data_IF_713819932152
#
_entry.id   IF_713819932152
#
_cell.length_a   1.000
_cell.length_b   1.000
_cell.length_c   1.000
_cell.angle_alpha   90.00
_cell.angle_beta   90.00
_cell.angle_gamma   90.00
#
_symmetry.space_group_name_H-M   'P 1'
#
loop_
_entity.id
_entity.type
_entity.pdbx_description
1 polymer ?
#
# COMPACT_ATOMS: atom_id res chain seq x y z
N UNK A 1 2.33 -19.39 0.02
CA UNK A 1 2.26 -18.03 1.35
C UNK A 1 1.52 -16.99 0.28
N UNK A 2 0.14 -16.35 1.11
CA UNK A 2 -0.26 -15.43 0.52
C UNK A 2 0.48 -14.17 -0.02
N UNK A 3 -0.42 -13.65 -1.66
CA UNK A 3 1.03 -12.90 -1.96
C UNK A 3 0.21 -11.14 -1.60
N UNK A 4 -0.83 -10.79 -1.06
CA UNK A 4 -1.24 -9.58 -0.80
C UNK A 4 -2.17 -9.43 0.42
N UNK A 5 -2.42 -8.30 1.25
CA UNK A 5 -3.49 -8.52 2.02
C UNK A 5 -4.51 -7.24 1.58
N UNK A 6 -5.41 -7.33 2.65
CA UNK A 6 -6.61 -6.05 2.47
C UNK A 6 -7.10 -5.57 3.72
N UNK A 7 -6.35 -4.88 4.66
CA UNK A 7 -6.86 -4.68 5.56
C UNK A 7 -8.06 -3.85 6.15
N UNK A 8 -8.84 -3.88 6.62
CA UNK A 8 -10.57 -3.13 6.95
C UNK A 8 -10.85 -2.56 5.13
N UNK A 9 -10.79 -3.47 4.52
CA UNK A 9 -11.44 -3.04 3.13
C UNK A 9 -10.58 -1.15 2.24
N UNK A 10 -9.56 -1.13 3.18
CA UNK A 10 -9.32 0.17 3.02
C UNK A 10 -7.61 0.58 2.73
N UNK A 11 -6.68 -0.64 3.20
CA UNK A 11 -5.54 -0.81 2.92
C UNK A 11 -4.61 -2.28 2.30
N UNK A 12 -4.74 -1.72 0.71
CA UNK A 12 -3.98 -2.92 0.28
C UNK A 12 -2.67 -2.94 0.61
N UNK A 13 -1.84 -4.50 0.97
CA UNK A 13 -0.36 -4.60 1.49
C UNK A 13 0.10 -5.77 0.65
N UNK A 14 1.21 -5.63 -0.44
CA UNK A 14 1.88 -6.52 -0.98
C UNK A 14 3.12 -5.97 -1.13
N UNK A 15 4.25 -6.73 -1.75
CA UNK A 15 5.53 -6.95 -2.07
C UNK A 15 5.94 -5.78 -2.53
N UNK A 16 5.82 -6.19 -4.15
CA UNK A 16 6.57 -4.82 -5.02
C UNK A 16 5.26 -3.63 -4.79
N UNK A 17 3.86 -3.97 -5.64
CA UNK A 17 3.19 -3.00 -6.07
C UNK A 17 2.29 -3.34 -6.61
N UNK A 18 1.51 -2.36 -7.70
CA UNK A 18 0.70 -2.82 -8.91
C UNK A 18 0.71 -3.27 -10.25
N UNK A 19 0.07 -3.56 -10.61
CA UNK A 19 0.30 -4.55 -12.01
C UNK A 19 -1.12 -3.80 -13.19
N UNK A 20 -0.34 -3.44 -14.34
CA UNK A 20 -1.49 -3.35 -15.47
C UNK A 20 -2.53 -3.58 -15.90
N UNK A 21 -2.37 -5.01 -15.49
CA UNK A 21 -3.35 -5.99 -15.69
C UNK A 21 -4.83 -6.30 -14.19
N UNK A 22 -4.16 -5.46 -13.20
CA UNK A 22 -5.11 -5.87 -12.27
C UNK A 22 -6.23 -4.82 -12.05
N UNK A 23 -7.38 -5.17 -12.48
CA UNK A 23 -8.49 -4.46 -12.24
C UNK A 23 -10.22 -5.05 -11.70
N UNK A 24 -9.50 -5.68 -10.48
CA UNK A 24 -10.10 -6.24 -9.15
C UNK A 24 -9.46 -7.05 -8.52
N UNK A 25 -9.41 -6.80 -7.09
CA UNK A 25 -8.73 -7.76 -5.92
C UNK A 25 -9.14 -8.77 -6.11
N UNK A 26 -10.15 -9.33 -6.64
CA UNK A 26 -10.76 -10.73 -6.76
C UNK A 26 -10.15 -11.34 -7.73
N UNK A 27 -8.96 -10.43 -8.62
CA UNK A 27 -7.96 -11.65 -9.67
C UNK A 27 -7.11 -12.20 -9.07
N UNK A 28 -6.60 -11.44 -7.59
CA UNK A 28 -5.35 -12.06 -6.56
C UNK A 28 -6.06 -13.27 -5.64
N UNK A 29 -7.73 -12.99 -5.61
CA UNK A 29 -7.99 -14.07 -4.95
C UNK A 29 -7.92 -15.54 -6.01
N UNK A 30 -8.43 -15.24 -7.44
CA UNK A 30 -8.44 -16.62 -7.92
C UNK A 30 -7.01 -17.43 -8.22
N UNK A 31 -6.35 -16.58 -7.94
CA UNK A 31 -4.36 -17.31 -8.40
C UNK A 31 -4.43 -18.31 -7.10
N UNK A 32 -4.49 -19.70 -7.95
CA UNK A 32 -4.26 -20.65 -7.29
C UNK A 32 -3.28 -20.86 -6.71
N UNK A 33 -2.85 -21.73 -5.56
CA UNK A 33 -1.67 -21.62 -5.05
C UNK A 33 -1.68 -23.28 -4.25
N UNK A 34 -0.14 -23.70 -4.18
CA UNK A 34 0.99 -23.68 -4.56
C UNK A 34 0.68 -22.97 -6.06
N UNK A 35 1.86 -22.13 -6.63
CA UNK A 35 2.18 -22.28 -8.37
C UNK A 35 3.76 -21.31 -7.92
N UNK A 36 4.17 -21.56 -8.98
CA UNK A 36 5.39 -20.78 -9.78
C UNK A 36 5.27 -19.46 -9.96
N UNK A 37 5.90 -18.61 -9.57
CA UNK A 37 5.99 -16.96 -10.09
C UNK A 37 6.08 -17.06 -11.65
N UNK A 38 5.72 -16.92 -12.32
CA UNK A 38 5.72 -16.82 -13.86
C UNK A 38 6.90 -15.50 -14.21
N UNK A 39 7.93 -15.32 -15.51
CA UNK A 39 8.54 -14.54 -15.45
C UNK A 39 7.44 -12.82 -16.11
N UNK A 40 6.32 -13.14 -16.16
CA UNK A 40 5.47 -11.90 -16.88
C UNK A 40 4.26 -12.40 -16.16
N UNK A 41 3.20 -11.09 -15.66
CA UNK A 41 1.99 -11.20 -15.52
C UNK A 41 1.45 -11.10 -14.49
N UNK A 42 0.30 -11.34 -13.88
CA UNK A 42 -0.18 -10.13 -12.66
C UNK A 42 0.52 -10.35 -10.89
N UNK A 43 1.15 -12.05 -10.74
CA UNK A 43 1.26 -12.80 -10.08
C UNK A 43 2.92 -11.76 -9.75
N UNK A 44 3.86 -12.00 -10.62
CA UNK A 44 4.75 -11.06 -11.23
C UNK A 44 4.65 -9.77 -10.75
N UNK A 45 4.00 -9.09 -11.40
CA UNK A 45 3.87 -7.33 -11.19
C UNK A 45 3.87 -7.02 -9.34
N UNK A 46 2.52 -7.78 -9.22
CA UNK A 46 2.55 -7.76 -7.12
C UNK A 46 3.55 -8.04 -6.76
N UNK A 47 4.11 -8.71 -7.08
CA UNK A 47 5.97 -9.07 -6.64
C UNK A 47 7.03 -7.84 -6.70
N UNK A 48 6.99 -7.18 -7.78
CA UNK A 48 8.15 -7.13 -8.45
C UNK A 48 8.42 -5.46 -9.46
N UNK A 49 6.67 -5.11 -9.40
CA UNK A 49 6.80 -3.67 -9.36
C UNK A 49 7.46 -3.00 -8.66
N UNK A 50 7.60 -1.50 -9.22
CA UNK A 50 8.22 -0.42 -8.17
C UNK A 50 7.36 1.31 -8.55
N UNK A 51 6.96 1.68 -7.51
CA UNK A 51 6.74 3.24 -7.56
C UNK A 51 7.70 3.82 -8.16
N UNK A 52 7.32 4.84 -9.38
CA UNK A 52 8.12 6.03 -9.73
C UNK A 52 7.54 7.48 -9.77
N UNK A 53 8.28 8.19 -9.31
CA UNK A 53 7.69 9.69 -9.29
C UNK A 53 7.94 10.61 -10.64
N UNK A 54 9.12 10.25 -11.16
CA UNK A 54 9.52 10.48 -12.48
C UNK A 54 8.98 10.24 -13.91
N UNK A 55 8.19 9.08 -13.70
CA UNK A 55 7.39 8.41 -14.36
C UNK A 55 5.57 8.22 -14.56
N UNK A 56 5.63 8.83 -15.58
CA UNK A 56 3.57 9.08 -15.72
C UNK A 56 3.33 8.01 -16.45
N UNK A 57 2.34 7.25 -16.07
CA UNK A 57 1.79 6.02 -16.41
C UNK A 57 2.32 4.49 -15.99
N UNK A 58 2.92 3.89 -16.88
CA UNK A 58 3.54 2.80 -16.55
C UNK A 58 4.68 2.78 -17.59
N UNK A 59 6.01 2.38 -16.76
CA UNK A 59 7.43 1.98 -17.92
C UNK A 59 7.81 0.61 -17.59
N UNK A 60 8.49 0.15 -18.54
CA UNK A 60 9.46 -1.40 -18.11
C UNK A 60 10.37 -0.61 -16.96
N UNK A 61 10.43 -2.25 -15.64
CA UNK A 61 11.50 -1.86 -14.62
C UNK A 61 13.08 -1.88 -14.99
N UNK A 62 14.40 -1.11 -14.48
CA UNK A 62 15.21 -1.36 -14.61
C UNK A 62 15.93 -2.38 -14.12
N UNK A 63 14.92 -3.19 -13.21
CA UNK A 63 15.01 -4.43 -12.82
C UNK A 63 15.42 -5.20 -14.03
N UNK A 64 14.69 -5.31 -14.83
CA UNK A 64 14.46 -6.27 -16.22
C UNK A 64 13.27 -7.10 -15.97
N UNK A 65 12.44 -7.02 -15.16
CA UNK A 65 11.17 -7.78 -14.73
C UNK A 65 10.30 -6.77 -14.28
N UNK A 66 8.96 -7.19 -14.17
CA UNK A 66 8.07 -6.55 -14.66
C UNK A 66 7.87 -4.74 -14.75
N UNK A 67 7.61 -3.92 -14.26
CA UNK A 67 7.02 -2.02 -14.74
C UNK A 67 7.29 -1.56 -13.48
N UNK A 68 7.55 -0.41 -13.58
CA UNK A 68 7.07 0.98 -12.72
C UNK A 68 5.76 1.89 -12.92
N UNK A 69 5.68 2.55 -12.05
CA UNK A 69 4.22 2.97 -12.16
C UNK A 69 4.12 4.56 -11.13
N UNK A 70 3.45 5.32 -12.19
CA UNK A 70 3.64 6.94 -11.91
C UNK A 70 2.21 6.68 -10.67
N UNK A 71 2.48 8.32 -10.23
CA UNK A 71 1.79 8.87 -9.29
C UNK A 71 0.06 8.60 -9.90
N UNK A 72 -0.19 8.86 -10.87
CA UNK A 72 -1.12 9.15 -11.59
C UNK A 72 -1.61 7.75 -11.55
N UNK A 73 -1.07 6.53 -12.00
CA UNK A 73 -1.27 4.63 -11.86
C UNK A 73 -1.77 4.67 -10.38
N UNK A 74 -0.74 5.16 -9.61
CA UNK A 74 -1.61 4.84 -8.22
C UNK A 74 -2.93 5.49 -7.51
N UNK A 75 -3.31 7.16 -8.06
CA UNK A 75 -4.23 7.66 -7.55
C UNK A 75 -5.55 7.00 -8.35
N UNK A 76 -5.49 6.44 -9.95
CA UNK A 76 -6.05 6.05 -10.37
C UNK A 76 -6.60 4.62 -9.82
N UNK A 77 -5.80 3.59 -9.25
CA UNK A 77 -6.16 2.79 -8.61
C UNK A 77 -6.44 2.40 -7.16
N UNK A 78 -6.16 3.34 -6.14
CA UNK A 78 -6.84 3.95 -5.08
C UNK A 78 -8.25 4.17 -5.47
N UNK A 79 -8.43 5.07 -5.87
CA UNK A 79 -9.82 6.04 -6.28
C UNK A 79 -11.01 4.04 -6.99
N UNK A 80 -10.01 3.79 -7.98
CA UNK A 80 -11.15 2.49 -8.43
C UNK A 80 -10.84 1.20 -7.16
N UNK A 81 -10.76 1.00 -6.79
CA UNK A 81 -10.43 -0.15 -5.87
C UNK A 81 -11.23 0.60 -4.34
N UNK A 82 -11.49 2.02 -4.19
CA UNK A 82 -12.01 2.51 -3.27
C UNK A 82 -11.42 2.23 -2.05
N UNK A 83 -10.15 2.25 -1.97
CA UNK A 83 -8.53 1.73 -1.18
C UNK A 83 -8.23 3.52 -0.25
N UNK A 84 -7.71 3.47 0.40
CA UNK A 84 -6.88 4.71 1.18
C UNK A 84 -5.29 5.12 0.74
N UNK A 85 -4.86 3.77 1.08
CA UNK A 85 -3.26 3.24 1.10
C UNK A 85 -3.02 2.20 0.47
N UNK A 86 -1.71 2.17 -0.29
CA UNK A 86 -0.94 0.67 -0.53
C UNK A 86 0.24 0.87 0.46
N UNK A 87 0.39 -0.46 0.69
CA UNK A 87 1.33 -0.70 1.65
C UNK A 87 2.45 -1.58 0.73
N UNK A 88 3.67 -0.83 0.62
CA UNK A 88 4.71 -2.38 -0.38
C UNK A 88 5.85 -2.28 0.61
N UNK A 89 7.01 -3.21 0.21
CA UNK A 89 8.18 -3.63 0.74
C UNK A 89 9.37 -2.75 0.35
N UNK A 90 9.22 -1.68 0.39
CA UNK A 90 10.73 -0.90 -0.32
C UNK A 90 11.03 0.50 0.73
N UNK A 91 12.02 0.24 1.27
CA UNK A 91 12.51 1.42 2.50
C UNK A 91 11.40 2.05 3.29
N UNK A 92 11.93 3.38 3.35
CA UNK A 92 10.45 4.07 4.59
C UNK A 92 10.22 5.28 3.57
N UNK A 93 9.02 5.51 2.73
CA UNK A 93 9.20 6.63 1.83
C UNK A 93 7.65 6.92 1.62
N UNK A 94 6.88 8.05 1.51
CA UNK A 94 5.60 8.36 1.53
C UNK A 94 5.60 8.85 -0.43
N UNK A 95 4.36 8.10 -0.84
CA UNK A 95 4.60 8.12 -2.33
C UNK A 95 3.04 9.17 -2.66
N UNK A 96 3.14 9.41 -4.00
CA UNK A 96 1.27 10.56 -4.50
C UNK A 96 0.72 10.60 -3.27
N UNK A 97 1.01 11.73 -2.52
CA UNK A 97 0.21 12.67 -1.70
C UNK A 97 -0.22 11.54 -0.75
N UNK A 98 0.48 10.43 -0.04
CA UNK A 98 0.74 9.17 1.25
C UNK A 98 -0.37 8.32 0.69
N UNK A 99 -0.62 8.29 -0.92
CA UNK A 99 -1.56 7.30 -1.04
C UNK A 99 -0.56 5.85 -1.00
N UNK A 100 0.38 5.51 -1.38
CA UNK A 100 1.49 4.87 -1.21
C UNK A 100 2.54 4.85 0.33
N UNK A 101 2.73 4.17 0.59
CA UNK A 101 4.04 4.01 1.84
C UNK A 101 4.54 2.81 1.60
N UNK A 102 6.03 2.76 1.54
CA UNK A 102 6.76 1.96 1.39
C UNK A 102 7.40 1.17 2.65
N UNK A 103 7.63 0.41 3.09
CA UNK A 103 7.82 -0.43 4.64
C UNK A 103 9.13 -1.59 4.07
N UNK A 104 10.30 -1.08 4.62
CA UNK A 104 11.00 -2.01 4.90
C UNK A 104 11.67 -2.14 6.03
N UNK A 105 11.69 -3.05 6.78
CA UNK A 105 12.03 -3.92 8.37
C UNK A 105 13.02 -4.62 8.89
N UNK A 106 14.17 -4.50 7.91
CA UNK A 106 15.83 -4.41 7.92
C UNK A 106 16.93 -3.37 7.64
N UNK A 107 16.86 -3.01 8.83
CA UNK A 107 18.36 -1.92 9.21
C UNK A 107 19.12 -2.45 9.00
N UNK A 108 20.42 -2.20 8.30
CA UNK A 108 21.64 -2.21 7.51
C UNK A 108 21.31 -3.22 6.85
N UNK A 109 20.75 -3.34 5.34
CA UNK A 109 20.08 -4.00 4.67
C UNK A 109 21.73 -4.64 4.47
N UNK A 110 22.29 -6.17 4.38
CA UNK A 110 23.18 -6.78 3.99
C UNK A 110 24.85 -6.28 5.06
N UNK A 111 24.11 -5.33 5.93
CA UNK A 111 25.83 -5.23 6.27
C UNK A 111 26.36 -3.44 5.35
N UNK A 112 25.57 -3.51 4.59
CA UNK A 112 26.58 -2.92 3.36
C UNK A 112 25.36 -0.91 3.39
N UNK A 113 24.31 -1.02 3.63
CA UNK A 113 23.10 -0.04 3.58
C UNK A 113 23.38 0.53 4.57
N UNK A 114 23.44 2.01 4.90
CA UNK A 114 23.07 2.45 6.09
C UNK A 114 21.86 2.61 6.50
N UNK A 115 20.69 1.92 5.96
CA UNK A 115 18.93 2.52 5.86
C UNK A 115 18.67 1.46 7.36
N UNK A 116 17.54 3.05 7.90
CA UNK A 116 16.72 2.21 8.66
C UNK A 116 15.91 1.33 8.19
N UNK A 117 15.39 0.40 9.32
CA UNK A 117 14.35 -0.34 9.92
C UNK A 117 12.97 0.03 9.79
N UNK A 118 11.63 -0.14 9.68
CA UNK A 118 10.14 0.78 9.82
C UNK A 118 9.95 -0.79 9.94
N UNK A 119 8.24 -0.68 10.96
CA UNK A 119 7.43 -1.09 11.12
C UNK A 119 6.10 0.16 10.98
N UNK A 120 4.95 -0.59 10.18
CA UNK A 120 3.66 0.44 10.33
C UNK A 120 2.76 -0.75 11.55
N UNK A 121 2.45 0.25 11.99
CA UNK A 121 1.13 0.03 13.08
C UNK A 121 -0.22 0.57 12.84
N UNK A 122 -1.03 -0.19 12.44
CA UNK A 122 -2.83 0.25 12.10
C UNK A 122 -3.55 0.25 13.41
N UNK A 123 -3.98 0.80 13.81
CA UNK A 123 -5.21 0.61 14.71
C UNK A 123 -6.38 0.43 14.50
N UNK A 124 -7.28 0.39 15.44
CA UNK A 124 -8.88 -0.16 15.15
C UNK A 124 -10.02 1.25 14.58
N UNK A 125 -9.12 2.22 14.49
CA UNK A 125 -9.22 4.03 14.02
C UNK A 125 -8.65 3.74 12.52
N UNK A 126 -7.61 3.04 11.98
CA UNK A 126 -7.21 2.79 11.17
C UNK A 126 -5.95 4.29 10.60
N UNK A 127 -5.70 4.34 12.25
CA UNK A 127 -4.31 5.48 12.33
C UNK A 127 -3.24 4.37 11.83
N UNK A 128 -2.48 4.81 11.25
CA UNK A 128 -1.01 4.53 10.93
C UNK A 128 0.00 5.02 11.63
N UNK A 129 0.76 4.44 12.36
CA UNK A 129 2.11 4.58 13.22
C UNK A 129 3.49 4.40 12.89
N UNK A 130 4.41 4.38 12.57
CA UNK A 130 5.47 3.97 12.18
C UNK A 130 6.63 4.29 13.09
N UNK A 131 6.79 2.63 13.68
CA UNK A 131 8.45 2.98 14.72
C UNK A 131 9.31 2.42 13.98
N UNK A 132 10.35 3.66 13.79
CA UNK A 132 11.88 3.44 13.31
C UNK A 132 12.91 3.18 13.54
N UNK A 133 13.34 2.21 13.44
CA UNK A 133 14.52 1.19 14.16
C UNK A 133 16.06 1.33 13.36
N UNK A 134 17.37 2.24 13.60
CA UNK A 134 18.41 2.59 13.09
C UNK A 134 18.87 1.29 13.94
N UNK A 135 20.42 0.82 12.87
CA UNK A 135 21.24 -0.09 13.18
C UNK A 135 22.20 -0.05 14.54
N UNK A 136 22.85 -0.78 15.17
CA UNK A 136 23.16 -0.60 16.34
C UNK A 136 24.52 0.63 16.41
N UNK A 137 24.99 0.86 15.53
CA UNK A 137 26.34 1.80 15.01
C UNK A 137 25.60 3.14 15.49
N UNK A 138 24.25 3.37 16.02
CA UNK A 138 24.25 5.03 16.79
C UNK A 138 23.32 4.47 17.87
N UNK A 139 24.07 4.68 18.78
CA UNK A 139 23.51 4.64 20.23
C UNK A 139 22.15 5.83 20.00
N UNK A 140 21.06 5.66 19.99
CA UNK A 140 19.75 6.44 20.08
C UNK A 140 19.17 5.39 20.95
N UNK A 141 19.19 5.56 22.55
CA UNK A 141 18.45 5.31 23.32
C UNK A 141 17.10 4.68 23.59
N UNK A 142 16.45 5.78 22.30
CA UNK A 142 14.82 5.46 22.31
C UNK A 142 14.31 4.91 20.47
N UNK A 143 13.61 3.83 20.47
CA UNK A 143 13.04 4.24 19.15
C UNK A 143 12.53 5.64 18.86
N UNK A 144 12.56 6.13 17.23
CA UNK A 144 11.74 7.34 17.01
C UNK A 144 10.61 6.75 16.58
N UNK A 145 9.49 7.48 17.21
CA UNK A 145 7.87 7.14 16.91
C UNK A 145 7.65 8.29 15.56
N UNK A 146 7.67 7.72 14.51
CA UNK A 146 6.98 8.69 13.28
C UNK A 146 5.11 8.50 13.72
N UNK A 147 4.64 9.74 14.01
CA UNK A 147 3.27 9.36 13.78
C UNK A 147 2.41 9.65 12.60
N UNK A 148 1.77 9.15 11.95
CA UNK A 148 1.72 9.74 10.62
C UNK A 148 -0.35 9.83 10.91
N UNK A 149 -0.67 10.48 11.50
CA UNK A 149 -2.35 10.91 12.00
C UNK A 149 -2.93 11.49 10.30
N UNK A 150 -3.35 10.17 9.71
CA UNK A 150 -4.44 10.40 8.59
C UNK A 150 -5.74 10.47 9.20
N UNK A 151 -6.34 11.79 9.72
CA UNK A 151 -7.51 12.18 9.77
C UNK A 151 -8.33 11.78 9.11
N UNK A 152 -9.47 10.96 9.58
CA UNK A 152 -10.31 10.70 8.61
C UNK A 152 -11.66 11.74 9.30
N UNK A 153 -11.44 12.89 9.42
CA UNK A 153 -12.49 13.80 9.54
C UNK A 153 -12.85 14.54 8.73
N UNK A 154 -13.71 14.25 7.55
CA UNK A 154 -14.93 14.92 6.74
C UNK A 154 -15.15 14.52 5.25
N UNK A 155 -15.73 13.17 5.62
CA UNK A 155 -17.05 12.72 4.87
C UNK A 155 -17.73 11.42 5.56
N UNK A 156 -18.10 11.63 6.60
CA UNK A 156 -19.19 10.80 7.19
C UNK A 156 -20.23 11.77 7.91
N UNK A 157 -19.77 12.82 8.12
CA UNK A 157 -20.97 13.88 8.55
C UNK A 157 -22.04 14.70 7.41
N UNK A 158 -21.74 14.53 6.75
CA UNK A 158 -22.81 15.30 5.40
C UNK A 158 -23.86 13.82 4.81
N UNK A 159 -23.51 12.76 5.09
CA UNK A 159 -24.41 11.69 4.44
C UNK A 159 -25.57 11.01 5.58
N UNK A 160 -25.55 12.11 6.63
CA UNK A 160 -26.54 11.40 8.26
C UNK A 160 -27.68 12.16 8.00
N UNK A 161 -27.72 13.34 7.08
CA UNK A 161 -29.03 14.30 7.13
C UNK A 161 -29.87 14.04 5.80
N UNK A 162 -30.22 13.03 5.44
CA UNK A 162 -31.67 12.58 5.00
C UNK A 162 -32.17 11.45 5.37
N UNK A 163 -33.16 11.54 6.32
CA UNK A 163 -33.58 10.42 6.95
C UNK A 163 -35.00 10.61 6.27
N UNK A 164 -35.65 9.36 5.96
CA UNK A 164 -37.39 9.27 6.02
C UNK A 164 -38.41 9.57 5.00
N UNK A 165 -38.28 9.13 3.68
CA UNK A 165 -39.36 8.82 3.57
C UNK A 165 -40.00 7.14 3.58
N UNK A 166 -41.01 7.31 4.51
CA UNK A 166 -41.42 5.64 4.68
C UNK A 166 -42.43 5.34 3.51
N UNK A 167 -42.43 4.27 2.58
CA UNK A 167 -43.51 3.92 1.92
C UNK A 167 -44.75 3.38 2.84
N UNK A 168 -45.57 4.00 3.02
CA UNK A 168 -47.43 3.72 2.82
C UNK A 168 -47.98 3.59 1.61
N UNK A 169 -48.08 1.84 1.16
CA UNK A 169 -49.33 1.80 0.41
C UNK A 169 -50.18 1.51 1.59
N UNK A 170 -51.40 2.05 1.52
CA UNK A 170 -52.67 0.85 1.30
C UNK A 170 -54.42 1.77 1.70
N UNK A 171 -55.07 1.35 0.49
CA UNK A 171 -56.52 2.10 0.84
C UNK A 171 -56.51 3.38 0.81
#
# INVERSE_FOLDING_TARGET
>A
MPVAALIDNKIFCCHGGLSPTLRSLDQLKRISRPCDVQETGLLCDILWSDPDSSVVGWAPNERGVSYVFGVDVLAQFLQKMDLDIVVVEDGYEFFGRRGLVTVFSAPNYCGEFDNAGAVMNVDENLLCSFQVRFSHLYEFHHPLRVQVKIKWSTLVSSLRTRRAIVPHSES
#
